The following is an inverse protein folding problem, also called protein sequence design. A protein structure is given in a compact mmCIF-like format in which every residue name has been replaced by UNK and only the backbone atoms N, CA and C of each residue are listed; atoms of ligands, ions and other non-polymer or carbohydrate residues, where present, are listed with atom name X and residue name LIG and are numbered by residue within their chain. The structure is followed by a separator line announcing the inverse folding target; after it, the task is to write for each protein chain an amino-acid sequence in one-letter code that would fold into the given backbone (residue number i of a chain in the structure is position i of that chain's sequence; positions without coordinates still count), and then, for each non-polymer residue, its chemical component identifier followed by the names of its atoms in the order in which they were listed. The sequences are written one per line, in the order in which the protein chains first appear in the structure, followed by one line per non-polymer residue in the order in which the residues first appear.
data_IF_244652849134
#
_entry.id   IF_244652849134
#
_cell.length_a   1.000
_cell.length_b   1.000
_cell.length_c   1.000
_cell.angle_alpha   90.00
_cell.angle_beta   90.00
_cell.angle_gamma   90.00
#
_symmetry.space_group_name_H-M   'P 1'
#
loop_
_entity.id
_entity.type
_entity.pdbx_description
1 polymer ?
#
# COMPACT_ATOMS: atom_id res chain seq x y z
N UNK A 1 -14.52 21.71 -8.76
CA UNK A 1 -13.89 20.64 -9.82
C UNK A 1 -12.45 20.41 -9.22
N UNK A 2 -12.39 19.67 -8.55
CA UNK A 2 -10.53 19.10 -7.76
C UNK A 2 -10.48 18.00 -8.85
N UNK A 3 -9.45 18.41 -9.41
CA UNK A 3 -8.93 17.34 -10.51
C UNK A 3 -8.33 16.02 -9.88
N UNK A 4 -8.41 14.84 -9.88
CA UNK A 4 -7.61 13.87 -9.41
C UNK A 4 -6.20 13.87 -10.21
N UNK A 5 -5.45 14.08 -9.69
CA UNK A 5 -3.80 13.43 -9.85
C UNK A 5 -3.60 12.37 -9.12
N UNK A 6 -4.32 10.87 -9.29
CA UNK A 6 -3.65 9.71 -9.17
C UNK A 6 -1.90 9.55 -10.40
N UNK A 7 -1.43 10.48 -9.29
CA UNK A 7 0.01 9.59 -10.08
C UNK A 7 0.88 8.45 -9.89
N UNK A 8 -0.26 7.93 -10.82
CA UNK A 8 0.86 6.32 -10.75
C UNK A 8 2.28 6.79 -11.42
N UNK A 9 3.24 6.83 -10.64
CA UNK A 9 4.53 7.22 -10.75
C UNK A 9 4.69 5.89 -10.88
N UNK A 10 4.90 5.44 -12.00
CA UNK A 10 5.92 4.40 -12.46
C UNK A 10 7.10 5.29 -12.60
N UNK A 11 8.02 5.76 -11.39
CA UNK A 11 9.36 6.24 -12.16
C UNK A 11 10.27 5.99 -13.18
N UNK A 12 9.92 6.92 -14.55
CA UNK A 12 11.34 7.01 -15.35
C UNK A 12 12.15 7.64 -14.17
N UNK A 13 12.58 7.53 -13.25
CA UNK A 13 13.70 8.48 -12.71
C UNK A 13 14.89 8.22 -13.53
N UNK A 14 15.44 9.10 -14.32
CA UNK A 14 16.82 8.50 -15.17
C UNK A 14 17.83 9.10 -14.30
N UNK A 15 18.60 7.88 -13.43
CA UNK A 15 20.29 7.83 -13.19
C UNK A 15 20.84 6.42 -13.95
N UNK A 16 21.85 6.74 -14.52
CA UNK A 16 22.11 5.66 -15.33
C UNK A 16 22.61 4.54 -14.82
N UNK A 17 22.52 3.64 -15.37
CA UNK A 17 22.69 2.05 -14.52
C UNK A 17 22.23 1.56 -13.26
N UNK A 18 20.74 1.14 -13.53
CA UNK A 18 20.27 -0.33 -13.20
C UNK A 18 18.66 -0.33 -13.69
N UNK A 19 18.81 -1.18 -14.59
CA UNK A 19 17.29 -1.65 -15.09
C UNK A 19 16.16 -1.49 -14.12
N UNK A 20 15.73 -0.89 -15.01
CA UNK A 20 14.25 0.35 -14.45
C UNK A 20 13.22 -0.65 -13.32
N UNK A 21 13.09 -0.62 -12.27
CA UNK A 21 12.46 -1.30 -11.12
C UNK A 21 11.05 -1.08 -11.48
N UNK A 22 10.28 -1.22 -11.33
CA UNK A 22 8.60 -0.87 -11.33
C UNK A 22 8.25 -0.89 -9.69
N UNK A 23 8.38 0.76 -9.03
CA UNK A 23 8.14 1.93 -8.18
C UNK A 23 6.60 1.70 -7.89
N UNK A 24 5.97 1.62 -7.03
CA UNK A 24 4.68 2.00 -6.78
C UNK A 24 4.66 2.45 -5.81
N UNK A 25 4.00 4.08 -5.41
CA UNK A 25 3.93 4.98 -4.22
C UNK A 25 2.49 5.58 -4.06
N UNK A 26 1.70 4.84 -3.24
CA UNK A 26 0.62 5.66 -3.14
C UNK A 26 0.30 6.63 -1.99
N UNK A 27 0.82 7.79 -1.91
CA UNK A 27 0.01 8.90 -1.09
C UNK A 27 -1.58 9.53 -0.54
N UNK A 28 -2.00 9.45 0.62
CA UNK A 28 -3.15 10.17 0.63
C UNK A 28 -3.03 11.04 2.09
N UNK A 29 -3.46 11.81 1.91
CA UNK A 29 -3.06 13.00 3.09
C UNK A 29 -4.77 13.19 3.32
N UNK A 30 -5.76 12.55 3.23
CA UNK A 30 -6.89 12.90 3.66
C UNK A 30 -8.21 11.50 3.10
N UNK A 31 -8.76 11.28 4.23
CA UNK A 31 -9.76 9.93 4.07
C UNK A 31 -10.41 10.00 3.21
N UNK A 32 -10.80 11.22 2.97
CA UNK A 32 -12.13 11.13 1.73
C UNK A 32 -11.63 11.05 0.21
N UNK A 33 -10.12 10.83 -0.36
CA UNK A 33 -9.36 10.02 -1.09
C UNK A 33 -9.53 8.58 -1.30
N UNK A 34 -9.42 8.20 -0.03
CA UNK A 34 -9.60 6.32 -0.09
C UNK A 34 -10.98 6.37 0.22
N UNK A 35 -11.73 6.93 0.67
CA UNK A 35 -13.08 6.10 1.23
C UNK A 35 -14.02 5.84 -0.22
N UNK A 36 -13.49 6.83 -1.29
CA UNK A 36 -14.33 6.15 -2.48
C UNK A 36 -13.70 4.73 -3.11
N UNK A 37 -12.17 4.54 -3.14
CA UNK A 37 -11.59 3.50 -3.11
C UNK A 37 -11.85 1.91 -1.97
N UNK A 38 -12.37 2.57 -0.19
CA UNK A 38 -13.06 1.48 0.32
C UNK A 38 -14.46 1.47 -0.02
N UNK A 39 -14.97 2.26 -0.21
CA UNK A 39 -16.57 1.80 -0.92
C UNK A 39 -16.81 1.08 -1.99
N UNK A 40 -16.22 0.56 -3.09
CA UNK A 40 -16.18 -0.04 -4.17
C UNK A 40 -15.96 -1.47 -3.89
N UNK A 41 -16.42 -2.35 -4.18
CA UNK A 41 -16.42 -4.15 -4.00
C UNK A 41 -15.18 -4.78 -4.89
N UNK A 42 -15.13 -4.07 -5.72
CA UNK A 42 -13.71 -4.30 -6.47
C UNK A 42 -12.45 -4.45 -5.62
N UNK A 43 -11.77 -5.92 -5.63
CA UNK A 43 -10.38 -5.74 -5.17
C UNK A 43 -9.59 -5.36 -6.17
N UNK A 44 -8.47 -4.31 -5.66
CA UNK A 44 -7.26 -4.02 -6.54
C UNK A 44 -6.70 -5.24 -6.70
N UNK A 45 -5.76 -5.10 -8.03
CA UNK A 45 -4.90 -6.32 -8.19
C UNK A 45 -3.62 -5.26 -8.44
N UNK A 46 -2.42 -5.68 -7.92
CA UNK A 46 -1.43 -5.09 -8.05
C UNK A 46 -0.41 -5.76 -9.09
N UNK A 47 -0.02 -6.49 -9.05
CA UNK A 47 0.17 -7.60 -10.21
C UNK A 47 1.92 -7.95 -9.27
N UNK A 48 2.81 -7.98 -10.24
CA UNK A 48 4.50 -8.34 -10.26
C UNK A 48 5.15 -6.40 -9.82
N UNK A 49 4.54 -6.51 -8.41
CA UNK A 49 5.44 -5.02 -8.18
C UNK A 49 6.75 -5.35 -7.15
N UNK A 50 7.70 -4.79 -7.70
CA UNK A 50 9.17 -4.89 -7.16
C UNK A 50 9.23 -4.00 -5.56
N UNK A 51 8.57 -2.69 -5.62
CA UNK A 51 9.12 -2.13 -4.64
C UNK A 51 7.50 -1.53 -4.44
N UNK A 52 7.01 -1.35 -2.57
CA UNK A 52 5.74 -0.69 -2.99
C UNK A 52 5.67 0.52 -1.76
N UNK A 53 5.13 1.33 -1.89
CA UNK A 53 5.37 2.57 -0.68
C UNK A 53 3.87 2.97 -0.69
N UNK A 54 2.99 2.96 0.94
CA UNK A 54 1.86 3.83 1.00
C UNK A 54 1.94 3.99 2.46
N UNK A 55 1.43 5.63 2.22
CA UNK A 55 1.79 6.60 3.14
C UNK A 55 0.46 7.26 3.59
N UNK A 56 0.57 7.25 4.80
CA UNK A 56 -0.87 7.95 5.45
C UNK A 56 -2.14 7.15 5.15
N UNK A 57 -3.06 8.03 4.93
CA UNK A 57 -4.81 7.30 4.85
C UNK A 57 -4.55 6.23 3.75
N UNK A 58 -3.66 5.97 2.49
CA UNK A 58 -3.42 5.45 1.56
C UNK A 58 -2.80 3.62 2.37
N UNK A 59 -2.89 3.47 3.56
CA UNK A 59 -2.19 2.00 3.81
C UNK A 59 -4.06 1.52 4.09
N UNK A 60 -4.64 2.67 4.51
CA UNK A 60 -6.03 2.03 4.51
C UNK A 60 -6.50 0.88 3.14
N UNK A 61 -5.94 1.11 1.92
CA UNK A 61 -6.18 0.76 0.52
C UNK A 61 -5.77 -0.93 0.80
N UNK A 62 -4.53 -1.33 1.35
CA UNK A 62 -4.44 -2.57 1.68
C UNK A 62 -5.69 -3.56 1.92
N UNK A 63 -6.74 -3.14 2.26
CA UNK A 63 -7.76 -3.92 3.26
C UNK A 63 -8.75 -3.87 1.31
N UNK A 64 -8.22 -3.18 0.42
CA UNK A 64 -8.97 -3.52 -0.77
C UNK A 64 -7.89 -4.35 -2.45
N UNK A 65 -7.01 -4.45 -1.55
CA UNK A 65 -6.02 -4.87 -2.49
C UNK A 65 -5.72 -6.02 -2.38
N UNK A 66 -5.84 -6.99 -3.56
CA UNK A 66 -5.24 -8.45 -3.52
C UNK A 66 -3.76 -8.66 -3.63
N UNK A 67 -2.79 -9.24 -2.21
CA UNK A 67 -1.85 -9.10 -2.50
C UNK A 67 -0.75 -10.62 -2.26
N UNK A 68 -2.22 -11.51 -2.08
CA UNK A 68 -1.89 -13.22 -1.91
C UNK A 68 -0.60 -13.39 -2.90
N UNK A 69 -1.11 -13.26 -4.17
CA UNK A 69 0.00 -13.50 -5.51
C UNK A 69 0.71 -12.71 -6.18
N UNK A 70 1.21 -11.69 -4.97
CA UNK A 70 2.13 -10.64 -5.29
C UNK A 70 3.73 -11.29 -4.66
N UNK A 71 5.15 -10.47 -5.51
CA UNK A 71 5.95 -11.05 -5.05
C UNK A 71 6.65 -9.23 -4.84
N UNK A 72 7.20 -9.12 -3.46
CA UNK A 72 8.08 -7.58 -2.99
C UNK A 72 9.17 -8.32 -2.73
N UNK A 73 10.03 -7.30 -3.38
CA UNK A 73 11.39 -6.92 -2.63
C UNK A 73 11.39 -6.17 -1.35
N UNK A 74 10.31 -5.11 -1.44
CA UNK A 74 10.24 -3.97 -0.37
C UNK A 74 8.93 -3.35 -0.38
N UNK A 75 8.04 -3.73 0.52
CA UNK A 75 6.88 -3.42 0.97
C UNK A 75 7.13 -2.33 2.06
N UNK A 76 6.75 -0.71 2.21
CA UNK A 76 6.79 0.28 2.92
C UNK A 76 5.69 0.50 3.38
N UNK A 77 5.40 0.36 4.52
CA UNK A 77 4.00 1.17 5.28
C UNK A 77 4.80 2.59 6.32
N UNK A 78 3.87 3.97 6.38
CA UNK A 78 4.04 4.97 6.93
C UNK A 78 2.55 5.47 6.84
N UNK A 79 2.09 5.71 8.55
CA UNK A 79 1.09 6.24 8.92
C UNK A 79 1.78 7.13 10.31
N UNK A 80 1.71 8.31 9.82
CA UNK A 80 2.04 9.41 11.02
C UNK A 80 1.09 9.58 12.03
N UNK A 81 -0.53 8.94 11.97
CA UNK A 81 -1.53 9.16 12.74
C UNK A 81 -2.24 7.88 13.39
N UNK A 82 -3.21 7.70 13.97
CA UNK A 82 -3.80 6.42 14.30
C UNK A 82 -5.26 6.28 13.19
N UNK A 83 -5.47 7.60 12.83
CA UNK A 83 -7.04 7.76 12.10
C UNK A 83 -6.71 6.93 10.94
N UNK A 84 -5.19 7.04 10.18
CA UNK A 84 -4.78 6.71 8.85
C UNK A 84 -4.59 5.11 8.68
N UNK A 85 -4.57 4.40 9.84
CA UNK A 85 -4.14 3.00 10.21
C UNK A 85 -6.32 2.45 10.30
N UNK A 86 -6.75 2.85 10.97
CA UNK A 86 -7.96 2.49 11.73
C UNK A 86 -8.89 1.92 10.77
N UNK A 87 -9.19 2.09 9.27
CA UNK A 87 -9.95 1.25 8.75
C UNK A 87 -9.16 -0.51 8.75
N UNK A 88 -7.55 -0.18 8.42
CA UNK A 88 -6.63 -1.86 8.48
C UNK A 88 -7.12 -2.59 9.84
N UNK A 89 -7.37 -1.42 11.06
CA UNK A 89 -7.26 -2.60 12.43
C UNK A 89 -9.03 -2.78 12.15
N UNK A 90 -10.02 -1.80 12.19
CA UNK A 90 -11.24 -2.16 11.91
C UNK A 90 -11.76 -3.43 10.97
N UNK A 91 -11.13 -3.65 9.95
CA UNK A 91 -11.10 -4.59 9.07
C UNK A 91 -11.07 -6.15 9.67
N UNK A 92 -12.65 -7.07 9.43
CA UNK A 92 -12.44 -8.62 9.94
C UNK A 92 -11.86 -9.53 10.00
N UNK A 93 -11.49 -9.30 8.87
CA UNK A 93 -10.11 -10.05 7.83
C UNK A 93 -8.77 -9.65 7.99
N UNK A 94 -8.16 -11.21 8.35
CA UNK A 94 -6.38 -10.41 8.19
C UNK A 94 -6.10 -10.46 6.44
N UNK A 95 -5.10 -9.49 6.52
CA UNK A 95 -4.76 -9.28 4.55
C UNK A 95 -3.63 -10.05 4.34
N UNK A 96 -3.96 -10.96 3.94
CA UNK A 96 -2.84 -12.11 3.15
C UNK A 96 -2.00 -11.23 2.01
N UNK A 97 -0.11 -11.18 2.30
CA UNK A 97 0.36 -10.30 1.44
C UNK A 97 1.37 -11.91 1.12
N UNK A 98 1.21 -11.90 -0.17
CA UNK A 98 2.12 -12.69 -1.03
C UNK A 98 3.79 -12.45 -0.02
N UNK A 99 4.83 -12.92 -1.24
CA UNK A 99 6.15 -13.29 -0.43
C UNK A 99 6.76 -11.70 -0.16
N UNK A 100 7.38 -11.45 0.63
CA UNK A 100 7.84 -10.09 0.62
C UNK A 100 9.61 -9.95 2.13
N UNK A 101 10.09 -9.84 0.89
CA UNK A 101 11.72 -10.22 1.26
C UNK A 101 11.69 -8.84 2.46
N UNK A 102 11.50 -7.77 2.34
CA UNK A 102 12.06 -6.77 2.96
C UNK A 102 10.73 -5.80 3.78
N UNK A 103 9.74 -5.84 4.64
CA UNK A 103 8.62 -5.26 5.01
C UNK A 103 9.20 -4.33 6.34
N UNK A 104 9.13 -2.86 5.66
CA UNK A 104 9.13 -1.77 6.55
C UNK A 104 7.85 -0.99 6.90
N UNK A 105 7.34 -1.18 8.72
CA UNK A 105 6.20 -0.63 9.00
C UNK A 105 6.84 0.40 10.34
N UNK A 106 6.53 1.99 9.83
CA UNK A 106 6.83 3.19 10.00
C UNK A 106 5.86 3.60 11.12
N UNK A 107 6.16 4.24 12.07
CA UNK A 107 5.41 4.66 13.12
C UNK A 107 3.70 4.51 13.44
N UNK A 108 2.53 4.69 13.89
CA UNK A 108 1.47 3.91 13.65
C UNK A 108 1.03 3.04 12.94
N UNK A 109 2.18 2.66 11.69
CA UNK A 109 1.78 1.74 10.72
C UNK A 109 2.26 0.02 11.16
N UNK A 110 2.99 0.52 12.33
CA UNK A 110 3.63 -0.88 13.09
C UNK A 110 1.92 -1.54 14.06
N UNK A 111 1.25 -0.97 14.09
CA UNK A 111 -0.04 -1.34 14.95
C UNK A 111 -0.78 -2.53 13.97
N UNK A 112 -0.61 -2.59 12.69
CA UNK A 112 -1.32 -3.65 11.95
C UNK A 112 -0.47 -4.65 11.69
N UNK A 113 0.76 -4.84 12.12
CA UNK A 113 1.16 -6.28 12.14
C UNK A 113 0.39 -7.61 12.72
N UNK A 114 -0.41 -7.41 13.45
CA UNK A 114 -1.33 -8.60 13.76
C UNK A 114 -2.04 -8.63 12.85
N UNK A 115 -2.61 -7.76 11.83
CA UNK A 115 -3.63 -8.13 10.57
C UNK A 115 -2.97 -8.20 9.61
N UNK A 116 -1.48 -8.36 9.45
CA UNK A 116 -0.75 -9.04 8.33
C UNK A 116 -0.55 -10.72 8.31
N UNK A 117 -0.92 -11.26 7.08
CA UNK A 117 -0.57 -12.76 7.44
C UNK A 117 0.24 -12.94 6.09
N UNK A 118 2.05 -12.93 6.21
CA UNK A 118 2.97 -13.03 4.99
C UNK A 118 2.67 -14.34 4.66
N UNK A 119 2.66 -14.57 3.55
CA UNK A 119 3.71 -15.71 2.80
C UNK A 119 5.03 -15.88 2.84
N UNK A 120 5.90 -16.69 3.63
CA UNK A 120 7.41 -17.07 3.97
C UNK A 120 7.63 -17.84 2.56
#
# INVERSE_FOLDING_TARGET
TATCRVELHTSRQNRPSLASVPVGTLIAEREEYVSVVLEHDKTICVGRVKKMWLCKYAVSVLTKMSLEDCEFEKLILYASREEEVAAVLAHDKTISVGRVKRMELRQYAVSILPKLLLRL
#
